data_IF_144004609012
#
_entry.id   IF_144004609012
#
_cell.length_a   1.000
_cell.length_b   1.000
_cell.length_c   1.000
_cell.angle_alpha   90.00
_cell.angle_beta   90.00
_cell.angle_gamma   90.00
#
_symmetry.space_group_name_H-M   'P 1'
#
loop_
_entity.id
_entity.type
_entity.pdbx_description
1 polymer ?
#
# COMPACT_ATOMS: atom_id res chain seq x y z
N UNK A 1 -25.44 -8.74 -70.41
CA UNK A 1 -24.26 -7.78 -69.49
C UNK A 1 -25.09 -8.18 -68.17
N UNK A 2 -24.24 -8.95 -67.64
CA UNK A 2 -24.38 -9.13 -66.07
C UNK A 2 -23.75 -8.38 -65.02
N UNK A 3 -24.64 -7.74 -64.58
CA UNK A 3 -23.92 -6.86 -63.46
C UNK A 3 -24.10 -7.43 -61.90
N UNK A 4 -23.34 -8.12 -61.64
CA UNK A 4 -22.60 -9.23 -60.41
C UNK A 4 -22.53 -7.41 -59.36
N UNK A 5 -23.44 -7.64 -58.34
CA UNK A 5 -23.05 -6.08 -57.13
C UNK A 5 -21.87 -6.55 -56.26
N UNK A 6 -20.83 -5.27 -56.29
CA UNK A 6 -19.86 -5.71 -55.75
C UNK A 6 -19.74 -6.68 -53.97
N UNK A 7 -18.87 -7.55 -53.78
CA UNK A 7 -18.45 -8.12 -52.86
C UNK A 7 -18.16 -7.23 -51.86
N UNK A 8 -18.46 -7.04 -50.59
CA UNK A 8 -18.56 -6.52 -49.42
C UNK A 8 -17.18 -6.95 -48.65
N UNK A 9 -16.03 -5.89 -48.41
CA UNK A 9 -15.15 -6.44 -47.80
C UNK A 9 -15.30 -6.99 -46.79
N UNK A 10 -14.42 -8.48 -46.35
CA UNK A 10 -14.70 -9.30 -45.43
C UNK A 10 -14.63 -8.07 -43.71
N UNK A 11 -15.75 -8.05 -43.30
CA UNK A 11 -15.78 -7.47 -42.01
C UNK A 11 -14.94 -7.29 -41.21
N UNK A 12 -14.74 -6.47 -40.37
CA UNK A 12 -14.10 -6.55 -39.25
C UNK A 12 -14.59 -7.83 -38.30
N UNK A 13 -13.95 -9.21 -38.11
CA UNK A 13 -14.48 -10.06 -37.31
C UNK A 13 -15.07 -8.78 -35.64
N UNK A 14 -15.96 -8.73 -35.70
CA UNK A 14 -16.47 -8.28 -34.16
C UNK A 14 -16.98 -9.43 -33.34
N UNK A 15 -15.92 -10.16 -33.38
CA UNK A 15 -15.74 -11.41 -32.12
C UNK A 15 -15.75 -10.49 -30.87
N UNK A 16 -16.46 -11.03 -29.76
CA UNK A 16 -16.30 -10.47 -28.29
C UNK A 16 -15.38 -9.42 -28.09
N UNK A 17 -15.15 -8.47 -27.83
CA UNK A 17 -14.45 -7.66 -27.85
C UNK A 17 -13.54 -7.95 -26.27
N UNK A 18 -11.93 -8.35 -26.10
CA UNK A 18 -11.99 -8.78 -24.85
C UNK A 18 -12.06 -7.97 -23.31
N UNK A 19 -12.77 -7.94 -22.87
CA UNK A 19 -13.24 -7.21 -21.89
C UNK A 19 -11.72 -5.96 -21.51
N UNK A 20 -12.05 -4.56 -21.37
CA UNK A 20 -10.87 -4.45 -20.73
C UNK A 20 -10.32 -4.26 -19.61
N UNK A 21 -8.60 -5.16 -20.02
CA UNK A 21 -7.85 -5.38 -18.72
C UNK A 21 -7.44 -4.58 -18.17
N UNK A 22 -8.28 -4.03 -17.38
CA UNK A 22 -8.04 -3.05 -16.42
C UNK A 22 -8.27 -3.53 -15.14
N UNK A 23 -6.99 -3.47 -14.35
CA UNK A 23 -6.89 -3.95 -13.02
C UNK A 23 -7.73 -2.99 -12.16
N UNK A 24 -8.59 -3.44 -11.50
CA UNK A 24 -9.28 -2.92 -10.59
C UNK A 24 -8.75 -2.34 -9.30
N UNK A 25 -8.05 -1.17 -8.94
CA UNK A 25 -7.37 -0.87 -7.90
C UNK A 25 -8.13 -0.82 -6.46
N UNK A 26 -8.43 -2.11 -5.84
CA UNK A 26 -8.95 -2.58 -4.63
C UNK A 26 -8.62 -1.51 -3.69
N UNK A 27 -9.55 -0.78 -2.93
CA UNK A 27 -9.14 0.02 -1.47
C UNK A 27 -8.77 -0.91 -0.38
N UNK A 28 -7.57 -1.00 0.40
CA UNK A 28 -7.41 -2.00 1.25
C UNK A 28 -7.39 -1.16 2.58
N UNK A 29 -8.88 -1.63 3.27
CA UNK A 29 -9.55 -0.99 4.50
C UNK A 29 -7.52 -1.04 5.41
N UNK A 30 -7.86 0.34 6.62
CA UNK A 30 -6.72 0.03 7.32
C UNK A 30 -6.76 -0.66 8.32
N UNK A 31 -7.70 -1.96 8.36
CA UNK A 31 -7.98 -3.08 9.62
C UNK A 31 -7.06 -4.58 8.90
N UNK A 32 -7.38 -4.14 7.20
CA UNK A 32 -6.64 -5.18 6.29
C UNK A 32 -5.11 -5.04 6.18
N UNK A 33 -4.76 -3.48 6.23
CA UNK A 33 -3.46 -3.49 5.71
C UNK A 33 -2.86 -3.45 7.34
N UNK A 34 -2.66 -3.94 8.18
CA UNK A 34 -2.72 -4.25 9.43
C UNK A 34 -2.81 -5.56 9.77
N UNK A 35 -3.43 -6.33 9.14
CA UNK A 35 -3.46 -7.42 9.76
C UNK A 35 -2.40 -8.14 8.35
N UNK A 36 -2.43 -7.82 7.50
CA UNK A 36 -1.04 -8.49 6.38
C UNK A 36 0.26 -7.88 7.22
N UNK A 37 0.02 -6.60 7.78
CA UNK A 37 1.56 -6.17 8.62
C UNK A 37 2.17 -7.36 9.59
N UNK A 38 1.25 -7.85 10.19
CA UNK A 38 1.31 -8.29 11.15
C UNK A 38 1.71 -9.73 11.24
N UNK A 39 0.79 -10.51 9.90
CA UNK A 39 1.48 -11.63 9.15
C UNK A 39 2.45 -11.21 8.74
N UNK A 40 3.10 -10.24 7.78
CA UNK A 40 4.35 -10.03 7.32
C UNK A 40 5.39 -10.46 8.73
N UNK A 41 5.26 -10.04 9.19
CA UNK A 41 6.35 -10.02 10.89
C UNK A 41 6.42 -11.45 11.40
N UNK A 42 5.15 -12.26 11.26
CA UNK A 42 5.12 -13.32 11.73
C UNK A 42 5.84 -14.74 10.83
N UNK A 43 5.14 -14.62 8.99
CA UNK A 43 5.87 -15.15 8.26
C UNK A 43 6.30 -14.83 7.10
N UNK A 44 6.42 -13.59 7.03
CA UNK A 44 7.22 -12.98 5.77
C UNK A 44 6.23 -12.88 4.69
N UNK A 45 6.86 -11.88 3.88
CA UNK A 45 6.26 -11.54 2.72
C UNK A 45 5.57 -12.55 1.57
N UNK A 46 6.12 -13.76 1.42
CA UNK A 46 5.42 -14.67 0.40
C UNK A 46 4.48 -15.17 1.13
N UNK A 47 4.15 -15.58 2.04
CA UNK A 47 3.67 -16.09 2.92
C UNK A 47 2.20 -15.43 3.40
N UNK A 48 2.08 -14.37 3.86
CA UNK A 48 1.42 -13.07 4.30
C UNK A 48 0.63 -12.92 2.89
N UNK A 49 1.56 -12.92 1.44
CA UNK A 49 0.48 -12.53 0.70
C UNK A 49 -0.24 -13.38 -0.12
N UNK A 50 -0.08 -14.60 0.26
CA UNK A 50 -0.77 -16.24 -0.01
C UNK A 50 -2.00 -16.22 0.46
N UNK A 51 -1.70 -15.77 2.15
CA UNK A 51 -2.57 -15.95 2.98
C UNK A 51 -3.71 -15.10 2.80
N UNK A 52 -3.49 -13.46 2.59
CA UNK A 52 -4.41 -12.47 2.84
C UNK A 52 -4.96 -12.17 1.31
N UNK A 53 -3.85 -12.87 0.03
CA UNK A 53 -4.56 -12.32 -1.29
C UNK A 53 -4.45 -13.71 -2.48
N UNK A 54 -5.31 -14.22 -1.75
CA UNK A 54 -4.77 -15.68 -2.60
C UNK A 54 -5.14 -15.69 -4.24
N UNK A 55 -6.37 -14.81 -4.49
CA UNK A 55 -6.29 -14.89 -6.02
C UNK A 55 -5.77 -13.90 -6.75
N UNK A 56 -4.78 -13.17 -6.11
CA UNK A 56 -3.87 -12.35 -7.01
C UNK A 56 -2.67 -13.45 -7.21
N UNK A 57 -1.92 -13.00 -8.68
CA UNK A 57 -0.96 -14.03 -9.33
C UNK A 57 -0.38 -12.90 -10.25
N UNK A 58 0.47 -13.11 -10.69
CA UNK A 58 1.46 -12.46 -11.43
C UNK A 58 1.69 -10.59 -11.22
N UNK A 59 1.22 -10.38 -12.15
CA UNK A 59 1.52 -8.11 -11.97
C UNK A 59 1.23 -7.54 -10.58
N UNK A 60 -0.44 -8.00 -10.51
CA UNK A 60 -1.12 -7.68 -8.97
C UNK A 60 -0.74 -7.91 -7.98
N UNK A 61 -0.50 -9.15 -7.82
CA UNK A 61 0.66 -9.82 -6.69
C UNK A 61 1.80 -8.77 -6.57
N UNK A 62 2.74 -8.52 -7.62
CA UNK A 62 4.13 -7.65 -7.20
C UNK A 62 3.50 -6.05 -7.06
N UNK A 63 2.63 -5.48 -7.82
CA UNK A 63 2.46 -3.91 -6.88
C UNK A 63 1.73 -4.38 -5.24
N UNK A 64 0.85 -5.24 -5.17
CA UNK A 64 0.64 -5.31 -3.63
C UNK A 64 1.65 -5.81 -2.75
N UNK A 65 2.58 -6.42 -3.27
CA UNK A 65 3.82 -6.69 -2.23
C UNK A 65 4.92 -4.66 -2.33
N UNK A 66 4.51 -4.38 -3.41
CA UNK A 66 5.35 -3.17 -3.29
C UNK A 66 4.43 -2.16 -2.30
N UNK A 67 3.42 -2.43 -2.57
CA UNK A 67 2.15 -1.29 -1.26
C UNK A 67 2.58 -1.75 0.51
N UNK A 68 2.88 -2.93 0.40
CA UNK A 68 3.19 -3.46 1.79
C UNK A 68 4.36 -3.30 2.35
N UNK A 69 5.68 -3.20 1.60
CA UNK A 69 6.99 -1.88 1.77
C UNK A 69 6.69 -1.07 2.17
N UNK A 70 6.16 0.08 1.22
CA UNK A 70 5.30 1.05 1.81
C UNK A 70 4.92 1.42 2.78
N UNK A 71 3.96 0.72 3.56
CA UNK A 71 3.03 0.64 4.69
C UNK A 71 4.27 0.35 5.45
N UNK A 72 4.95 -0.80 5.32
CA UNK A 72 5.63 -0.57 6.91
C UNK A 72 7.17 0.29 6.70
N UNK A 73 7.29 0.78 5.86
CA UNK A 73 8.14 2.49 5.93
C UNK A 73 7.43 3.44 6.55
N UNK A 74 6.28 3.68 6.03
CA UNK A 74 5.72 4.67 7.03
C UNK A 74 5.06 4.28 8.20
N UNK A 75 5.17 3.03 8.68
CA UNK A 75 4.75 2.73 9.98
C UNK A 75 6.57 2.99 11.25
N UNK A 76 7.02 2.50 10.24
CA UNK A 76 8.72 2.76 10.89
C UNK A 76 9.14 3.99 11.13
N UNK A 77 8.96 4.68 10.10
CA UNK A 77 9.14 6.18 10.31
C UNK A 77 7.98 6.54 11.84
N UNK A 78 6.59 6.38 12.13
CA UNK A 78 6.07 6.72 12.64
C UNK A 78 6.68 6.21 14.54
N UNK A 79 7.04 5.08 13.83
CA UNK A 79 7.44 4.57 15.03
C UNK A 79 8.67 4.94 15.81
N UNK A 80 9.36 5.71 14.85
CA UNK A 80 11.14 6.24 15.09
C UNK A 80 10.82 7.53 15.80
N UNK A 81 9.62 7.80 15.22
CA UNK A 81 9.60 9.82 15.58
C UNK A 81 8.47 9.63 16.57
N UNK A 82 7.81 8.98 17.40
CA UNK A 82 7.61 8.30 18.54
C UNK A 82 8.33 8.41 19.56
N UNK A 83 9.38 7.79 19.24
CA UNK A 83 10.24 7.50 20.51
C UNK A 83 11.23 8.44 21.29
N UNK A 84 10.98 10.23 20.90
CA UNK A 84 11.38 11.15 21.53
C UNK A 84 10.48 11.90 22.24
N UNK A 85 10.14 11.18 23.65
CA UNK A 85 9.92 11.88 25.00
C UNK A 85 11.04 12.41 25.04
N UNK A 86 11.05 14.16 25.01
CA UNK A 86 12.42 14.54 25.54
C UNK A 86 12.10 14.33 26.98
N UNK A 87 12.71 14.30 27.53
CA UNK A 87 13.06 14.54 28.74
C UNK A 87 13.35 16.03 29.04
N UNK A 88 12.20 16.60 28.84
CA UNK A 88 12.24 17.80 29.76
C UNK A 88 11.73 17.85 31.19
N UNK A 89 12.86 17.46 32.22
CA UNK A 89 12.85 17.43 32.94
C UNK A 89 12.78 18.71 33.74
N UNK A 90 11.35 19.07 34.06
CA UNK A 90 11.24 20.91 34.41
C UNK A 90 11.84 21.16 36.17
N UNK A 91 12.37 20.28 36.71
CA UNK A 91 13.32 20.59 37.48
C UNK A 91 14.58 20.81 38.03
N UNK A 92 14.95 21.13 36.60
CA UNK A 92 16.64 21.56 36.31
C UNK A 92 16.83 23.19 36.63
N UNK A 93 15.91 24.10 36.13
CA UNK A 93 16.04 25.22 36.12
C UNK A 93 15.51 26.03 37.12
N UNK A 94 15.33 25.67 38.85
CA UNK A 94 15.29 26.44 39.79
C UNK A 94 16.07 26.34 40.71
N UNK A 95 17.29 27.19 39.87
CA UNK A 95 18.83 28.00 40.58
C UNK A 95 17.65 29.20 41.13
N UNK A 96 17.47 29.29 42.17
CA UNK A 96 16.99 30.49 43.04
C UNK A 96 17.97 31.20 43.65
N UNK A 97 18.61 31.79 43.20
CA UNK A 97 19.97 32.82 43.81
C UNK A 97 19.43 34.20 44.62
N UNK A 98 18.73 33.58 45.83
CA UNK A 98 18.47 34.90 46.44
C UNK A 98 18.92 34.61 48.12
N UNK A 99 20.05 34.63 48.54
CA UNK A 99 20.98 35.44 49.42
C UNK A 99 21.87 36.34 49.62
N UNK A 100 21.20 37.87 49.68
CA UNK A 100 21.67 39.13 50.11
C UNK A 100 20.43 40.30 50.57
N UNK A 101 21.10 40.42 52.24
CA UNK A 101 20.40 41.51 52.84
C UNK A 101 19.33 42.00 53.33
N UNK A 102 19.02 42.14 54.43
CA UNK A 102 19.43 42.59 55.80
C UNK A 102 18.79 42.08 56.88
#
# INVERSE_FOLDING_TARGET
MDVTPPARPPGLKEGPKKPPKKFRNVHVSFKKKQAVIDSFDEMGMAAALLKHFPHLRGPPLDTTRKKVYAWLNILSELVANSAVDDTIDPTDDIESTTNHEL
#
